data_IF_071422108529
#
_entry.id   IF_071422108529
#
_cell.length_a   1.000
_cell.length_b   1.000
_cell.length_c   1.000
_cell.angle_alpha   90.00
_cell.angle_beta   90.00
_cell.angle_gamma   90.00
#
_symmetry.space_group_name_H-M   'P 1'
#
loop_
_entity.id
_entity.type
_entity.pdbx_description
1 polymer ?
#
# COMPACT_ATOMS: atom_id res chain seq x y z
N UNK A 1 15.23 7.60 -11.60
CA UNK A 1 14.03 8.38 -12.21
C UNK A 1 15.11 8.74 -14.01
N UNK A 2 16.17 9.63 -13.58
CA UNK A 2 16.64 10.36 -13.74
C UNK A 2 17.39 9.11 -15.07
N UNK A 3 17.98 8.18 -14.56
CA UNK A 3 18.96 7.37 -15.09
C UNK A 3 17.99 5.98 -16.19
N UNK A 4 16.51 5.45 -15.93
CA UNK A 4 15.96 4.58 -16.69
C UNK A 4 14.47 5.38 -17.20
N UNK A 5 14.16 6.60 -16.99
CA UNK A 5 13.14 7.09 -17.27
C UNK A 5 11.64 5.99 -17.62
N UNK A 6 11.12 5.40 -16.24
CA UNK A 6 10.47 4.55 -16.04
C UNK A 6 8.66 6.06 -17.04
N UNK A 7 8.22 5.08 -17.43
CA UNK A 7 7.05 5.52 -17.85
C UNK A 7 6.07 5.85 -16.73
N UNK A 8 5.75 5.59 -15.53
CA UNK A 8 5.45 5.38 -14.43
C UNK A 8 6.05 4.96 -13.00
N UNK A 9 5.70 5.51 -11.88
CA UNK A 9 5.98 5.33 -10.31
C UNK A 9 5.25 4.95 -9.66
N UNK A 10 4.67 3.83 -9.33
CA UNK A 10 4.10 3.20 -8.27
C UNK A 10 4.89 3.58 -6.74
N UNK A 11 4.09 4.29 -5.81
CA UNK A 11 4.16 4.30 -4.48
C UNK A 11 3.15 4.35 -3.51
N UNK A 12 4.00 2.78 -2.86
CA UNK A 12 2.38 1.88 -2.24
C UNK A 12 2.46 1.96 -0.82
N UNK A 13 2.60 3.01 -0.27
CA UNK A 13 2.24 3.95 1.35
C UNK A 13 3.56 3.77 1.96
N UNK A 14 3.13 4.24 3.30
CA UNK A 14 3.99 4.26 3.86
C UNK A 14 5.34 5.10 4.30
N UNK A 15 4.98 6.63 3.44
CA UNK A 15 5.42 7.15 2.66
C UNK A 15 6.23 8.10 3.35
N UNK A 16 5.66 8.57 4.61
CA UNK A 16 6.14 9.45 5.50
C UNK A 16 7.28 8.95 6.54
N UNK A 17 8.20 10.08 7.33
CA UNK A 17 9.15 9.53 8.56
C UNK A 17 8.43 8.83 9.09
N UNK A 18 8.92 7.71 9.85
CA UNK A 18 8.18 7.11 10.89
C UNK A 18 7.51 8.15 11.91
N UNK A 19 6.18 8.14 12.58
CA UNK A 19 5.79 9.13 13.74
C UNK A 19 7.22 9.53 14.67
N UNK A 20 7.97 8.44 15.39
CA UNK A 20 8.60 8.98 16.18
C UNK A 20 9.94 10.47 15.69
N UNK A 21 10.16 9.87 14.09
CA UNK A 21 11.27 10.31 13.90
C UNK A 21 10.95 12.14 13.36
N UNK A 22 9.18 11.85 13.12
CA UNK A 22 8.40 13.23 12.78
C UNK A 22 8.38 13.82 14.09
N UNK A 23 8.23 13.70 14.91
CA UNK A 23 8.33 14.23 16.16
C UNK A 23 9.41 14.94 16.42
N UNK A 24 10.47 14.44 16.64
CA UNK A 24 11.96 14.61 16.85
C UNK A 24 12.65 15.57 15.77
N UNK A 25 12.19 15.86 14.68
CA UNK A 25 12.27 16.44 13.67
C UNK A 25 11.22 18.13 13.64
N UNK A 26 12.00 19.16 13.49
CA UNK A 26 10.79 20.24 13.29
C UNK A 26 10.64 20.42 11.64
N UNK A 27 11.00 19.72 10.41
CA UNK A 27 11.01 19.41 9.55
C UNK A 27 9.87 19.17 9.05
N UNK A 28 9.24 19.76 7.58
CA UNK A 28 8.10 19.35 7.10
C UNK A 28 8.72 18.63 5.92
N UNK A 29 8.79 17.10 5.72
CA UNK A 29 9.18 16.48 5.36
C UNK A 29 8.33 16.80 3.87
N UNK A 30 7.23 16.78 3.73
CA UNK A 30 6.20 16.83 2.46
C UNK A 30 6.67 18.30 1.81
N UNK A 31 6.52 19.11 2.82
CA UNK A 31 6.65 20.36 2.31
C UNK A 31 8.10 21.00 1.49
N UNK A 32 9.21 20.37 2.52
CA UNK A 32 10.55 20.51 2.73
C UNK A 32 11.41 20.13 1.90
N UNK A 33 10.79 18.33 1.58
CA UNK A 33 11.84 17.85 0.60
C UNK A 33 10.97 17.12 -0.20
N UNK A 34 9.48 16.22 -0.09
CA UNK A 34 9.20 15.56 -1.70
C UNK A 34 8.56 16.91 -2.37
N UNK A 35 7.67 17.15 -2.39
CA UNK A 35 7.13 18.70 -3.20
C UNK A 35 8.60 19.31 -4.36
N UNK A 36 9.51 19.43 -2.77
CA UNK A 36 10.75 20.31 -4.34
C UNK A 36 11.32 19.19 -4.90
N UNK A 37 11.45 18.26 -4.43
CA UNK A 37 12.32 17.32 -5.26
C UNK A 37 11.48 16.63 -6.37
N UNK A 38 10.29 16.46 -6.33
CA UNK A 38 9.12 15.97 -7.30
C UNK A 38 9.30 17.29 -8.34
N UNK A 39 9.21 18.49 -7.82
CA UNK A 39 9.27 19.81 -8.93
C UNK A 39 10.43 19.68 -9.27
N UNK A 40 11.80 19.68 -8.74
CA UNK A 40 13.15 19.26 -9.33
C UNK A 40 13.18 18.27 -10.61
N UNK A 41 12.78 17.33 -10.57
CA UNK A 41 12.25 16.24 -11.26
C UNK A 41 11.75 16.46 -12.26
N UNK A 42 10.64 17.56 -12.32
CA UNK A 42 9.41 17.75 -13.32
C UNK A 42 10.23 18.85 -14.17
N UNK A 43 11.02 19.51 -12.93
CA UNK A 43 11.80 20.71 -14.55
C UNK A 43 12.70 20.33 -15.40
N UNK A 44 13.95 19.30 -14.65
CA UNK A 44 14.94 18.42 -15.84
C UNK A 44 14.70 17.22 -16.10
N UNK A 45 13.51 16.97 -16.23
CA UNK A 45 13.17 15.48 -16.84
C UNK A 45 11.99 15.85 -17.86
N UNK A 46 11.10 17.13 -17.62
CA UNK A 46 10.45 17.42 -18.78
C UNK A 46 9.04 16.96 -19.72
N UNK A 47 9.09 16.70 -20.59
CA UNK A 47 8.20 15.71 -21.44
C UNK A 47 9.19 13.71 -20.82
N UNK A 48 9.72 14.09 -20.38
CA UNK A 48 10.26 12.37 -19.95
C UNK A 48 10.12 12.34 -18.44
N UNK A 49 9.26 13.32 -18.01
CA UNK A 49 8.81 13.15 -16.38
C UNK A 49 7.81 11.53 -15.93
N UNK A 50 8.32 10.81 -15.60
CA UNK A 50 7.34 9.79 -15.39
C UNK A 50 5.78 10.36 -14.85
N UNK A 51 4.59 9.28 -15.03
CA UNK A 51 3.57 10.01 -13.91
C UNK A 51 3.86 9.10 -12.81
N UNK A 52 3.08 9.36 -11.74
CA UNK A 52 3.44 9.07 -10.09
C UNK A 52 2.39 8.55 -9.75
N UNK A 53 1.96 7.50 -9.54
CA UNK A 53 0.67 7.49 -9.03
C UNK A 53 1.16 6.97 -7.50
N UNK A 54 0.24 7.36 -6.08
CA UNK A 54 0.34 6.55 -4.89
C UNK A 54 -0.78 6.65 -4.08
N UNK A 55 -0.73 5.93 -2.71
CA UNK A 55 -0.95 5.39 -1.60
C UNK A 55 -0.59 6.01 -0.45
N UNK A 56 -1.31 6.30 0.99
CA UNK A 56 -0.83 6.26 1.88
C UNK A 56 -1.03 5.03 2.51
N UNK A 57 0.17 4.61 3.46
CA UNK A 57 -0.42 3.19 4.28
C UNK A 57 -0.53 3.61 5.50
N UNK A 58 -0.25 2.49 6.76
CA UNK A 58 -0.54 2.61 7.89
C UNK A 58 0.22 3.23 9.06
N UNK A 59 1.01 3.50 9.00
CA UNK A 59 2.43 4.43 9.49
C UNK A 59 2.22 5.96 8.87
N UNK A 60 1.89 6.05 8.00
CA UNK A 60 1.18 7.76 7.33
C UNK A 60 0.18 8.07 8.23
N UNK A 61 0.01 9.16 9.14
CA UNK A 61 -1.22 9.68 9.37
C UNK A 61 -1.99 10.49 8.42
N UNK A 62 -2.99 10.51 8.62
CA UNK A 62 -4.61 10.81 7.69
C UNK A 62 -4.14 12.03 7.78
N UNK A 63 -3.74 13.18 8.57
CA UNK A 63 -4.26 14.52 8.64
C UNK A 63 -2.75 15.22 7.59
N UNK A 64 -2.20 14.15 7.39
CA UNK A 64 -1.54 14.59 6.02
C UNK A 64 -1.83 14.47 4.57
N UNK A 65 -2.89 13.50 4.32
CA UNK A 65 -3.67 13.24 3.28
C UNK A 65 -4.14 14.78 2.13
N UNK A 66 -4.48 15.94 3.00
CA UNK A 66 -4.85 17.04 2.33
C UNK A 66 -3.39 17.55 1.57
N UNK A 67 -2.43 17.29 2.02
CA UNK A 67 -1.12 17.78 1.47
C UNK A 67 -0.63 17.05 -0.10
N UNK A 68 -1.04 15.85 0.35
CA UNK A 68 -1.02 14.78 -1.02
C UNK A 68 -2.03 15.18 -1.88
N UNK A 69 -3.46 15.38 -1.82
CA UNK A 69 -4.39 15.81 -2.43
C UNK A 69 -3.74 17.66 -3.18
N UNK A 70 -3.54 18.20 -2.30
CA UNK A 70 -2.58 19.63 -3.04
C UNK A 70 -1.57 19.35 -3.58
N UNK A 71 -0.46 18.41 -3.76
CA UNK A 71 0.26 17.75 -4.59
C UNK A 71 -0.64 17.18 -5.81
N UNK A 72 -1.44 16.51 -5.64
CA UNK A 72 -1.88 16.62 -7.26
C UNK A 72 -2.63 17.56 -7.81
N UNK A 73 -3.17 17.97 -7.17
CA UNK A 73 -3.87 19.35 -8.24
C UNK A 73 -2.79 20.42 -8.57
N UNK A 74 -1.41 19.93 -7.88
CA UNK A 74 -0.28 20.82 -9.05
C UNK A 74 0.36 20.03 -9.99
N UNK A 75 -0.23 18.55 -10.10
CA UNK A 75 0.44 17.87 -10.93
C UNK A 75 1.21 17.23 -11.03
N UNK A 76 1.75 17.34 -9.58
CA UNK A 76 3.17 16.41 -9.22
C UNK A 76 2.79 14.91 -9.10
N UNK A 77 2.06 13.95 -8.82
CA UNK A 77 1.82 12.83 -8.36
C UNK A 77 -0.23 13.01 -8.80
N UNK A 78 -0.30 11.43 -8.87
CA UNK A 78 -1.67 11.05 -8.97
C UNK A 78 -1.81 10.46 -7.71
N UNK A 79 -2.90 10.85 -6.69
CA UNK A 79 -3.49 9.84 -5.64
C UNK A 79 -4.47 9.06 -5.86
N UNK A 80 -4.38 7.92 -5.70
CA UNK A 80 -5.08 7.49 -6.51
C UNK A 80 -6.03 6.23 -5.30
N UNK A 81 -5.79 6.19 -3.77
CA UNK A 81 -6.54 5.74 -3.14
C UNK A 81 -7.91 5.41 -3.05
N UNK A 82 -8.43 4.97 -3.31
CA UNK A 82 -10.30 4.43 -3.64
C UNK A 82 -10.46 5.14 -4.97
N UNK A 83 -9.81 5.51 -5.87
CA UNK A 83 -9.83 6.07 -7.46
C UNK A 83 -9.22 5.59 -7.99
N UNK A 84 -9.79 5.54 -9.59
CA UNK A 84 -9.73 5.25 -11.15
C UNK A 84 -8.89 5.95 -11.67
N UNK A 85 -7.47 5.58 -12.21
CA UNK A 85 -7.34 6.65 -12.95
C UNK A 85 -6.41 5.97 -14.62
N UNK A 86 -6.68 6.24 -15.51
CA UNK A 86 -6.52 5.53 -16.46
C UNK A 86 -4.95 6.33 -16.64
N UNK A 87 -4.10 4.42 -17.61
CA UNK A 87 -2.38 4.54 -18.03
C UNK A 87 -2.34 3.87 -19.12
N UNK A 88 -2.12 4.71 -20.12
CA UNK A 88 -1.82 3.76 -21.52
C UNK A 88 -3.58 2.93 -21.44
N UNK A 89 -3.74 1.82 -21.86
CA UNK A 89 -4.03 0.78 -22.14
C UNK A 89 -4.95 0.11 -20.34
N UNK A 90 -4.41 0.42 -19.85
CA UNK A 90 -4.85 -0.07 -18.14
C UNK A 90 -5.74 1.06 -17.59
N UNK A 91 -6.32 0.59 -16.20
CA UNK A 91 -6.84 1.30 -15.36
C UNK A 91 -5.67 1.02 -13.98
N UNK A 92 -5.68 2.14 -13.43
CA UNK A 92 -4.82 2.44 -12.08
C UNK A 92 -6.28 2.90 -10.74
N UNK A 93 -6.31 2.13 -9.82
CA UNK A 93 -6.39 2.45 -8.52
C UNK A 93 -5.77 1.91 -7.67
N UNK A 94 -5.98 2.51 -6.37
CA UNK A 94 -5.19 1.96 -5.02
C UNK A 94 -6.19 2.10 -3.50
N UNK A 95 -5.62 1.49 -2.42
CA UNK A 95 -6.15 0.91 -1.50
C UNK A 95 -5.29 0.87 -0.55
N UNK A 96 -5.55 1.88 0.36
CA UNK A 96 -4.46 2.32 1.36
C UNK A 96 -4.75 1.58 2.99
N UNK A 97 -6.17 0.76 3.21
CA UNK A 97 -6.45 0.50 4.49
C UNK A 97 -5.62 -1.22 4.26
N UNK A 98 -5.55 -1.49 6.01
CA UNK A 98 -5.01 -2.71 5.81
C UNK A 98 -5.54 -2.90 7.13
N UNK A 99 -5.97 -4.86 7.51
CA UNK A 99 -6.59 -5.26 8.73
C UNK A 99 -6.00 -4.63 10.43
N UNK A 100 -6.46 -4.68 10.98
CA UNK A 100 -6.44 -4.60 12.72
C UNK A 100 -4.79 -4.76 12.59
N UNK A 101 -4.38 -4.01 12.99
CA UNK A 101 -2.42 -4.32 13.81
C UNK A 101 -2.48 -4.03 14.89
N UNK A 102 -1.34 -4.58 16.18
CA UNK A 102 -0.98 -3.84 17.01
C UNK A 102 -0.58 -2.30 17.21
N UNK A 103 -0.74 -2.05 16.35
CA UNK A 103 -0.20 -0.36 16.32
C UNK A 103 -1.46 0.10 16.99
N UNK A 104 -1.01 1.76 17.97
CA UNK A 104 -2.46 2.34 18.06
C UNK A 104 -2.78 3.21 16.82
N UNK A 105 -2.27 3.79 16.05
CA UNK A 105 -2.86 4.75 15.22
C UNK A 105 -3.46 3.40 13.91
N UNK A 106 -4.58 4.48 13.71
CA UNK A 106 -5.81 3.50 13.23
C UNK A 106 -6.27 4.18 12.19
N UNK A 107 -5.47 5.22 11.59
CA UNK A 107 -5.79 6.29 10.29
C UNK A 107 -6.18 5.07 9.29
N UNK A 108 -5.39 4.51 9.07
CA UNK A 108 -5.16 3.58 7.59
C UNK A 108 -5.42 2.25 8.21
N UNK A 109 -6.57 2.00 8.86
CA UNK A 109 -6.70 0.34 9.81
C UNK A 109 -8.63 -0.17 9.76
N UNK A 110 -8.68 -0.67 9.18
CA UNK A 110 -9.95 -1.18 8.99
C UNK A 110 -10.58 -2.86 9.35
N UNK A 111 -11.67 -2.86 9.15
CA UNK A 111 -11.86 -4.28 9.61
C UNK A 111 -11.31 -5.20 8.41
N UNK A 112 -11.28 -6.36 8.15
CA UNK A 112 -10.88 -7.42 6.97
C UNK A 112 -12.15 -7.70 6.51
N UNK A 113 -12.87 -8.85 6.77
CA UNK A 113 -13.97 -9.30 5.93
C UNK A 113 -14.99 -9.33 7.24
N UNK A 114 -15.11 -9.07 8.54
CA UNK A 114 -15.88 -8.77 9.48
C UNK A 114 -15.11 -8.05 11.07
N UNK A 115 -15.79 -8.09 11.59
CA UNK A 115 -15.39 -6.84 13.11
C UNK A 115 -14.52 -8.10 13.83
N UNK A 116 -13.98 -9.21 13.24
CA UNK A 116 -13.19 -10.04 13.96
C UNK A 116 -11.57 -9.03 13.93
N UNK A 117 -10.77 -9.39 15.43
CA UNK A 117 -9.16 -8.50 15.66
C UNK A 117 -8.77 -9.65 15.97
N UNK A 118 -7.31 -9.88 15.34
CA UNK A 118 -6.58 -11.10 15.88
C UNK A 118 -6.17 -10.48 17.09
N UNK A 119 -5.68 -11.95 17.77
CA UNK A 119 -5.16 -12.09 19.08
C UNK A 119 -4.12 -11.27 18.92
N UNK A 120 -3.59 -9.67 19.63
CA UNK A 120 -2.61 -9.08 20.07
C UNK A 120 -2.90 -8.15 19.37
N UNK A 121 -3.90 -8.05 18.51
CA UNK A 121 -4.36 -6.62 17.75
C UNK A 121 -4.85 -5.97 18.50
N UNK A 122 -5.02 -4.34 18.00
CA UNK A 122 -5.98 -3.50 18.91
C UNK A 122 -7.06 -3.25 17.67
N UNK A 123 -7.97 -3.35 18.45
CA UNK A 123 -9.47 -3.00 16.88
C UNK A 123 -9.37 -1.98 16.88
N UNK A 124 -10.40 -1.39 15.47
CA UNK A 124 -10.08 -0.12 14.57
C UNK A 124 -10.96 0.69 15.85
N UNK A 125 -11.74 0.25 16.50
CA UNK A 125 -12.58 1.47 17.49
C UNK A 125 -12.05 1.83 18.48
N UNK A 126 -10.63 1.47 19.17
CA UNK A 126 -10.29 1.48 20.44
C UNK A 126 -8.90 2.25 20.52
N UNK A 127 -8.30 2.26 19.03
CA UNK A 127 -7.03 2.84 18.53
C UNK A 127 -7.45 4.75 18.76
N UNK A 128 -6.39 5.03 18.16
CA UNK A 128 -6.46 7.00 17.95
C UNK A 128 -6.21 7.08 16.19
N UNK A 129 -6.62 8.24 15.61
CA UNK A 129 -6.58 8.49 14.69
C UNK A 129 -6.25 9.93 14.53
N UNK A 130 -5.71 10.84 13.77
CA UNK A 130 -5.03 12.06 13.55
C UNK A 130 -6.95 12.99 12.70
N UNK A 131 -7.48 12.39 12.51
CA UNK A 131 -8.59 13.30 11.87
C UNK A 131 -10.04 12.10 12.74
N UNK A 132 -11.13 13.11 12.38
CA UNK A 132 -12.39 12.81 12.72
C UNK A 132 -13.45 11.47 11.80
N UNK A 133 -13.36 10.69 11.82
CA UNK A 133 -14.22 9.74 11.09
C UNK A 133 -15.62 9.35 11.81
N UNK A 134 -16.07 9.01 10.74
CA UNK A 134 -17.64 8.81 11.19
C UNK A 134 -17.64 7.82 12.25
N UNK A 135 -17.92 7.39 13.16
CA UNK A 135 -18.00 6.15 14.44
C UNK A 135 -18.72 4.63 13.45
N UNK A 136 -19.69 5.37 13.03
CA UNK A 136 -20.43 3.96 12.03
C UNK A 136 -19.59 3.34 11.07
N UNK A 137 -18.88 3.96 10.29
CA UNK A 137 -18.12 3.93 9.30
C UNK A 137 -16.75 3.35 10.04
N UNK A 138 -16.18 3.61 11.40
CA UNK A 138 -14.95 2.51 12.22
C UNK A 138 -15.71 1.16 12.18
N UNK A 139 -16.94 1.39 12.74
CA UNK A 139 -17.60 -0.06 13.21
C UNK A 139 -18.31 -0.85 12.15
N UNK A 140 -18.66 -0.61 11.54
CA UNK A 140 -19.03 -1.44 10.42
C UNK A 140 -18.29 -1.52 9.16
N UNK A 141 -17.55 -0.68 8.74
CA UNK A 141 -17.04 -0.64 7.48
C UNK A 141 -15.68 -1.77 7.62
N UNK A 142 -15.78 -2.25 6.28
CA UNK A 142 -14.93 -3.54 6.42
C UNK A 142 -13.90 -3.49 4.90
N UNK A 143 -12.47 -4.01 4.75
CA UNK A 143 -12.10 -3.85 3.64
C UNK A 143 -12.68 -4.88 2.31
N UNK A 144 -13.13 -5.85 2.67
CA UNK A 144 -14.19 -6.41 1.79
C UNK A 144 -15.36 -5.97 0.90
N UNK A 145 -16.10 -4.57 2.07
CA UNK A 145 -17.34 -4.01 1.27
C UNK A 145 -16.69 -2.59 0.12
N UNK A 146 -15.46 -1.97 0.78
CA UNK A 146 -15.11 -0.93 0.09
C UNK A 146 -14.08 -1.49 -1.44
N UNK A 147 -13.71 -2.61 -1.03
CA UNK A 147 -12.88 -3.68 -2.56
C UNK A 147 -14.34 -3.60 -3.37
N UNK A 148 -15.44 -4.29 -2.63
CA UNK A 148 -16.77 -4.44 -3.49
C UNK A 148 -17.34 -3.13 -4.37
N UNK A 149 -17.17 -1.84 -3.81
CA UNK A 149 -18.00 -0.44 -3.94
C UNK A 149 -16.55 0.12 -5.27
N UNK A 150 -15.36 -0.41 -4.96
CA UNK A 150 -14.49 0.51 -5.63
C UNK A 150 -14.39 -0.59 -7.16
N UNK A 151 -14.78 -1.76 -6.84
CA UNK A 151 -14.90 -2.82 -8.47
C UNK A 151 -16.28 -2.81 -8.93
N UNK A 152 -17.48 -2.33 -8.41
CA UNK A 152 -18.74 -2.11 -8.55
C UNK A 152 -18.72 -1.99 -10.44
N UNK A 153 -19.51 -3.14 -11.27
CA UNK A 153 -19.78 -2.82 -12.67
C UNK A 153 -18.68 -2.85 -13.69
N UNK A 154 -16.92 -3.09 -13.00
CA UNK A 154 -15.95 -2.77 -13.91
C UNK A 154 -15.07 -4.37 -14.14
N UNK A 155 -14.68 -4.20 -15.26
CA UNK A 155 -13.80 -5.68 -15.60
C UNK A 155 -12.38 -5.02 -15.29
N UNK A 156 -11.64 -5.92 -14.79
CA UNK A 156 -10.17 -5.63 -14.26
C UNK A 156 -9.56 -6.31 -14.50
N UNK A 157 -9.56 -7.25 -15.91
CA UNK A 157 -8.28 -8.13 -16.78
C UNK A 157 -7.20 -6.92 -17.10
N UNK A 158 -7.02 -5.64 -17.05
CA UNK A 158 -6.14 -4.64 -17.45
C UNK A 158 -5.87 -4.15 -16.56
N UNK A 159 -6.17 -4.00 -15.26
CA UNK A 159 -6.25 -3.34 -14.06
C UNK A 159 -5.15 -3.37 -13.34
N UNK A 160 -4.52 -2.38 -12.62
CA UNK A 160 -2.76 -2.13 -11.68
C UNK A 160 -3.46 -2.13 -10.74
N UNK A 161 -3.72 -2.39 -9.50
CA UNK A 161 -4.07 -2.09 -8.47
C UNK A 161 -2.93 -2.17 -7.28
N UNK A 162 -2.72 -0.53 -6.51
CA UNK A 162 -1.82 -0.50 -5.46
C UNK A 162 -2.84 -0.70 -3.74
N UNK A 163 -2.03 -2.19 -3.29
CA UNK A 163 -2.82 -2.31 -2.38
C UNK A 163 -1.47 -1.90 -1.03
N UNK A 164 -1.67 -1.63 -0.02
CA UNK A 164 -0.55 -1.10 1.40
C UNK A 164 -0.86 -2.76 1.60
N UNK A 165 -1.79 -3.24 2.05
CA UNK A 165 -1.47 -4.83 2.48
C UNK A 165 -1.51 -5.76 1.78
N UNK A 166 -0.53 -6.88 1.84
CA UNK A 166 -0.29 -7.85 0.95
C UNK A 166 -1.69 -9.01 1.38
N UNK A 167 -1.97 -9.70 0.17
CA UNK A 167 -3.27 -11.07 0.37
C UNK A 167 -2.52 -11.74 1.04
N UNK A 168 -3.74 -12.32 2.05
CA UNK A 168 -3.58 -13.38 2.98
C UNK A 168 -3.01 -14.43 2.57
N UNK A 169 -2.73 -14.74 3.32
CA UNK A 169 -1.70 -16.49 3.04
C UNK A 169 -0.71 -16.71 2.01
N UNK A 170 0.18 -15.63 1.55
CA UNK A 170 1.10 -15.91 0.27
C UNK A 170 2.58 -15.85 1.22
N UNK A 171 3.04 -15.48 0.00
CA UNK A 171 4.84 -15.17 0.64
C UNK A 171 5.19 -13.77 0.95
N UNK A 172 4.19 -12.96 0.43
CA UNK A 172 3.99 -11.50 0.57
C UNK A 172 3.66 -10.91 2.03
N UNK A 173 2.57 -11.77 2.81
CA UNK A 173 2.58 -11.47 4.34
C UNK A 173 2.75 -12.39 5.55
N UNK A 174 4.26 -12.59 5.04
CA UNK A 174 4.63 -13.81 6.26
C UNK A 174 5.55 -12.87 7.11
N UNK A 175 5.07 -12.93 7.90
CA UNK A 175 5.88 -11.82 9.50
C UNK A 175 6.43 -12.98 10.22
N UNK A 176 7.49 -12.12 10.97
CA UNK A 176 8.56 -12.92 11.83
C UNK A 176 7.71 -13.55 13.48
N UNK A 177 6.39 -14.05 13.43
CA UNK A 177 5.89 -14.41 14.60
C UNK A 177 5.57 -15.97 14.84
N UNK A 178 6.73 -16.51 14.59
CA UNK A 178 7.31 -17.84 14.31
C UNK A 178 7.04 -18.10 16.12
N UNK A 179 6.52 -19.25 16.86
CA UNK A 179 5.92 -19.47 18.15
C UNK A 179 5.75 -18.47 19.16
N UNK A 180 5.40 -17.49 18.48
CA UNK A 180 4.78 -16.25 19.48
C UNK A 180 3.35 -16.68 19.98
N UNK A 181 2.76 -16.66 21.26
CA UNK A 181 1.52 -16.89 21.97
C UNK A 181 1.36 -15.29 22.37
N UNK A 182 -0.30 -15.18 22.38
CA UNK A 182 -0.56 -14.58 23.46
C UNK A 182 -2.07 -15.29 24.22
N UNK A 183 -2.29 -14.79 25.47
CA UNK A 183 -3.20 -15.81 26.09
C UNK A 183 -3.04 -17.26 25.81
N UNK A 184 -2.09 -17.91 25.90
CA UNK A 184 -1.90 -19.45 25.45
C UNK A 184 -2.60 -19.47 23.52
N UNK A 185 -2.86 -18.24 23.20
CA UNK A 185 -3.03 -18.82 21.48
C UNK A 185 -2.40 -18.67 20.50
N UNK A 186 -1.85 -19.53 19.83
CA UNK A 186 -0.42 -19.21 18.64
C UNK A 186 -0.98 -17.90 17.69
N UNK A 187 -0.18 -16.97 17.34
CA UNK A 187 -0.35 -16.33 16.79
C UNK A 187 -0.06 -16.70 15.01
N UNK A 188 -1.10 -15.94 14.34
CA UNK A 188 -1.04 -16.41 12.96
C UNK A 188 0.40 -15.57 12.62
N UNK A 189 1.40 -16.51 11.54
CA UNK A 189 2.18 -15.90 11.20
C UNK A 189 1.87 -14.91 9.38
N UNK A 190 0.62 -15.34 9.15
CA UNK A 190 0.37 -14.68 7.74
C UNK A 190 -0.65 -13.41 8.12
N UNK A 191 -0.09 -12.56 8.23
CA UNK A 191 -0.81 -11.43 8.75
C UNK A 191 -1.49 -10.38 7.53
N UNK A 192 -1.72 -10.59 6.30
CA UNK A 192 -2.04 -10.03 5.32
C UNK A 192 -3.53 -10.19 5.60
N UNK A 193 -4.15 -9.48 4.48
CA UNK A 193 -6.13 -9.16 4.12
C UNK A 193 -6.41 -10.28 3.11
N UNK A 194 -7.53 -11.35 3.93
CA UNK A 194 -8.31 -11.94 3.30
C UNK A 194 -9.59 -11.46 2.77
N UNK A 195 -9.84 -10.32 2.74
CA UNK A 195 -10.64 -9.13 2.19
C UNK A 195 -10.04 -9.15 0.34
N UNK A 196 -8.65 -8.62 0.59
CA UNK A 196 -7.39 -8.56 -0.67
C UNK A 196 -7.60 -9.79 -1.38
N UNK A 197 -7.05 -10.90 -0.75
CA UNK A 197 -7.05 -12.27 -1.28
C UNK A 197 -8.54 -12.64 -1.85
N UNK A 198 -8.85 -12.80 -1.34
CA UNK A 198 -10.65 -12.93 -2.10
C UNK A 198 -11.24 -12.48 -3.45
N UNK A 199 -10.65 -10.74 -2.88
CA UNK A 199 -10.73 -10.07 -4.33
C UNK A 199 -10.00 -10.24 -5.48
N UNK A 200 -8.80 -10.63 -5.07
CA UNK A 200 -7.97 -11.25 -6.20
C UNK A 200 -8.05 -12.49 -7.00
N UNK A 201 -8.79 -13.47 -6.28
CA UNK A 201 -9.29 -14.65 -6.73
C UNK A 201 -10.49 -14.29 -7.64
N UNK A 202 -11.13 -13.70 -6.95
CA UNK A 202 -12.88 -13.86 -7.52
C UNK A 202 -12.01 -12.66 -8.94
N UNK A 203 -11.51 -11.48 -8.51
CA UNK A 203 -11.84 -10.88 -9.98
C UNK A 203 -10.67 -10.72 -10.97
N UNK A 204 -9.35 -11.22 -10.80
CA UNK A 204 -8.00 -11.48 -11.28
C UNK A 204 -7.46 -10.01 -12.07
N UNK A 205 -7.28 -9.15 -11.17
CA UNK A 205 -6.89 -8.17 -12.04
C UNK A 205 -5.46 -8.45 -12.58
N UNK A 206 -5.03 -7.70 -13.51
CA UNK A 206 -3.31 -7.83 -14.13
C UNK A 206 -2.32 -7.65 -13.44
N UNK A 207 -2.42 -6.98 -12.23
CA UNK A 207 -1.15 -6.90 -11.65
C UNK A 207 -1.83 -5.91 -9.99
N UNK A 208 -0.82 -6.67 -9.15
CA UNK A 208 -1.44 -5.76 -8.07
C UNK A 208 -0.05 -6.12 -7.04
N UNK A 209 -0.07 -4.81 -6.57
CA UNK A 209 1.52 -3.86 -5.89
C UNK A 209 1.20 -4.07 -4.46
N UNK A 210 1.78 -4.25 -3.74
CA UNK A 210 2.00 -4.42 -2.26
C UNK A 210 3.10 -4.16 -1.43
N UNK A 211 3.04 -3.82 -0.25
CA UNK A 211 3.72 -3.00 0.97
C UNK A 211 3.88 -3.79 2.36
N UNK A 212 3.75 -3.18 3.56
CA UNK A 212 3.35 -3.64 4.69
C UNK A 212 4.36 -4.40 5.43
N UNK A 213 4.14 -5.80 4.95
CA UNK A 213 5.31 -6.69 5.85
C UNK A 213 6.79 -6.21 5.76
N UNK A 214 7.25 -5.61 5.86
CA UNK A 214 8.68 -5.27 5.71
C UNK A 214 9.68 -6.70 5.06
N UNK A 215 9.59 -7.50 6.85
CA UNK A 215 10.42 -9.12 6.41
C UNK A 215 9.88 -10.05 5.76
N UNK A 216 8.98 -9.73 4.77
CA UNK A 216 8.55 -11.51 4.11
C UNK A 216 9.20 -11.49 2.78
N UNK A 217 9.90 -10.96 2.48
CA UNK A 217 10.58 -10.95 1.00
C UNK A 217 12.20 -11.80 1.72
N UNK A 218 12.57 -11.56 3.17
CA UNK A 218 13.42 -12.10 3.89
C UNK A 218 13.21 -12.89 4.20
N UNK A 219 12.02 -13.65 4.93
CA UNK A 219 11.43 -14.73 5.72
C UNK A 219 11.13 -15.51 4.46
N UNK A 220 10.31 -15.34 3.31
CA UNK A 220 10.21 -16.40 2.35
C UNK A 220 11.30 -16.81 1.52
N UNK A 221 11.77 -15.77 0.77
CA UNK A 221 12.70 -15.76 0.17
C UNK A 221 12.22 -15.38 -1.39
N UNK A 222 10.77 -14.75 -1.39
CA UNK A 222 9.79 -14.46 -2.36
C UNK A 222 9.87 -12.68 -1.99
N UNK A 223 9.56 -12.23 -3.17
CA UNK A 223 8.74 -10.97 -3.31
C UNK A 223 7.48 -11.08 -4.51
N UNK A 224 7.14 -11.86 -4.87
CA UNK A 224 6.23 -11.57 -6.22
C UNK A 224 5.47 -13.59 -5.67
N UNK A 225 4.36 -13.52 -6.51
CA UNK A 225 3.47 -14.48 -6.27
C UNK A 225 2.23 -14.28 -7.42
N UNK A 226 1.87 -15.72 -7.85
CA UNK A 226 0.77 -15.35 -8.93
C UNK A 226 -0.78 -15.81 -7.43
N UNK A 227 -1.45 -15.06 -8.14
CA UNK A 227 -2.64 -15.57 -6.98
C UNK A 227 -3.94 -16.00 -8.64
N UNK A 228 -4.01 -17.30 -9.41
CA UNK A 228 -4.69 -17.21 -10.49
C UNK A 228 -3.66 -16.62 -11.78
N UNK A 229 -4.54 -15.74 -12.29
CA UNK A 229 -3.71 -15.15 -13.54
C UNK A 229 -2.68 -13.71 -12.75
N UNK A 230 -3.26 -13.80 -12.05
CA UNK A 230 -2.92 -12.06 -11.07
C UNK A 230 -1.14 -12.09 -10.83
N UNK A 231 -0.19 -10.89 -11.44
CA UNK A 231 0.60 -11.22 -10.57
C UNK A 231 0.74 -10.26 -9.21
N UNK A 232 1.36 -10.68 -8.51
CA UNK A 232 1.21 -9.72 -6.82
C UNK A 232 2.60 -9.74 -6.53
N UNK A 233 3.23 -8.45 -6.71
CA UNK A 233 4.47 -7.73 -6.35
C UNK A 233 4.32 -7.10 -5.07
N UNK A 234 5.50 -7.71 -4.34
CA UNK A 234 5.82 -6.86 -3.06
C UNK A 234 7.58 -6.07 -3.33
N UNK A 235 6.93 -4.67 -2.75
CA UNK A 235 8.59 -3.46 -2.42
C UNK A 235 9.13 -3.50 -1.24
N UNK A 236 8.09 -4.27 -0.05
CA UNK A 236 8.56 -4.02 1.16
C UNK A 236 9.73 -4.79 1.46
N UNK A 237 10.53 -4.08 2.32
CA UNK A 237 11.57 -4.45 2.83
C UNK A 237 12.14 -4.09 4.31
N UNK A 238 12.81 -4.74 5.25
CA UNK A 238 12.89 -4.31 6.16
C UNK A 238 14.44 -4.11 6.68
N UNK A 239 15.34 -3.71 5.80
CA UNK A 239 17.03 -3.13 5.63
C UNK A 239 16.86 -1.57 5.37
N UNK A 240 17.60 -1.11 5.46
CA UNK A 240 17.81 0.62 5.30
C UNK A 240 18.23 1.16 3.92
N UNK A 241 17.93 -0.14 2.80
CA UNK A 241 18.38 0.01 1.30
C UNK A 241 16.66 0.03 0.41
N UNK A 242 16.80 0.29 -0.17
CA UNK A 242 15.23 1.18 -0.83
C UNK A 242 15.45 -0.14 -2.03
N UNK A 243 14.00 -1.01 -1.60
CA UNK A 243 13.68 -2.06 -2.58
C UNK A 243 12.90 -1.70 -3.97
N UNK A 244 13.88 -1.93 -5.09
CA UNK A 244 12.91 -0.92 -6.43
C UNK A 244 12.79 -2.26 -6.98
N UNK A 245 11.55 -2.64 -7.39
CA UNK A 245 10.50 -3.17 -8.15
C UNK A 245 10.37 -2.64 -9.80
N UNK A 246 11.35 -3.46 -11.06
CA UNK A 246 10.79 -3.26 -12.09
C UNK A 246 10.23 -3.94 -12.96
N UNK A 247 8.80 -3.40 -13.63
CA UNK A 247 8.34 -4.67 -14.57
C UNK A 247 8.05 -3.72 -15.53
N UNK A 248 7.86 -4.64 -16.67
CA UNK A 248 7.10 -4.25 -17.77
C UNK A 248 5.55 -4.45 -17.92
N UNK A 249 4.12 -3.91 -18.16
CA UNK A 249 2.89 -4.24 -18.10
C UNK A 249 2.19 -5.34 -19.07
N UNK A 250 3.38 -5.29 -20.07
CA UNK A 250 3.33 -6.16 -20.86
C UNK A 250 4.17 -7.72 -21.21
N UNK A 251 5.13 -7.49 -20.11
CA UNK A 251 5.97 -8.71 -19.67
C UNK A 251 6.09 -8.50 -18.02
N UNK A 252 5.02 -9.21 -17.46
CA UNK A 252 5.61 -9.00 -15.48
C UNK A 252 6.20 -10.83 -15.61
N UNK A 253 6.36 -11.42 -16.06
CA UNK A 253 7.46 -12.68 -15.73
C UNK A 253 8.75 -12.11 -15.58
N UNK A 254 9.14 -11.49 -16.52
CA UNK A 254 10.54 -10.95 -16.21
C UNK A 254 10.79 -9.72 -15.27
N UNK A 255 9.68 -9.71 -14.54
CA UNK A 255 9.77 -8.33 -12.84
C UNK A 255 10.64 -8.85 -12.36
N UNK A 256 12.02 -7.69 -11.88
CA UNK A 256 12.59 -7.68 -11.27
C UNK A 256 12.54 -7.27 -10.08
N UNK A 257 13.33 -7.35 -9.26
CA UNK A 257 13.88 -6.77 -7.45
C UNK A 257 14.72 -6.21 -7.13
N UNK A 258 15.89 -4.86 -6.76
CA UNK A 258 16.86 -4.68 -6.73
C UNK A 258 16.44 -4.33 -5.28
N UNK A 259 17.64 -3.83 -4.60
CA UNK A 259 17.97 -3.46 -3.21
C UNK A 259 18.83 -2.21 -3.46
N UNK A 260 18.78 -1.22 -3.18
CA UNK A 260 19.64 0.23 -3.76
C UNK A 260 19.84 1.30 -2.79
#
# INVERSE_FOLDING_TARGET
>A
MESERPAAVFLGGDLLPHHWAAMMSTEDFIGDRLVPEVRRLRSELAGAMPRIFLILGNDDDRASEERFLAGQEEGLWEYVHERWVSFADHEIAGYAYVPPTPFLLKDWERYDVSRFTDPGCVSPEEGQRTVTVDPDSIRFGTIAMDLEQLAEGLELEQAVLLFHSPPYRTDLDRAALDGRVIDHVPLDVNVGSVAIRRFIEERQPLLTLHGHIHESARLTGSWRQMIGRTHCFSAAHDGPELALVRFDLDDLENATRELI
#
